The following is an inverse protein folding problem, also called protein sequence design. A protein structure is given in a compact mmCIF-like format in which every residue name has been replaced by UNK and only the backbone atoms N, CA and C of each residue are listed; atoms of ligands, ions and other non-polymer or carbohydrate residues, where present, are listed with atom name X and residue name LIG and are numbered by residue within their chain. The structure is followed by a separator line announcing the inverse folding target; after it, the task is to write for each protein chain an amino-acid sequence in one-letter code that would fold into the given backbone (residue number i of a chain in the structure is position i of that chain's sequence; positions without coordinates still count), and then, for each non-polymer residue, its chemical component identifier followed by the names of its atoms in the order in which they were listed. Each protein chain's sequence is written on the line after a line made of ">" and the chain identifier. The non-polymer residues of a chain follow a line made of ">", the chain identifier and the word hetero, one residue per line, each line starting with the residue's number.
data_IF_020814281479
#
_entry.id   IF_020814281479
#
_cell.length_a   1.000
_cell.length_b   1.000
_cell.length_c   1.000
_cell.angle_alpha   90.00
_cell.angle_beta   90.00
_cell.angle_gamma   90.00
#
_symmetry.space_group_name_H-M   'P 1'
#
loop_
_entity.id
_entity.type
_entity.pdbx_description
1 polymer ?
#
# COMPACT_ATOMS: atom_id res chain seq x y z
N UNK A 1 -12.99 16.12 9.85
CA UNK A 1 -13.39 14.77 9.64
C UNK A 1 -12.40 14.54 8.42
N UNK A 2 -10.96 13.46 8.64
CA UNK A 2 -10.37 12.93 7.69
C UNK A 2 -10.45 11.55 7.27
N UNK A 3 -11.50 11.71 6.39
CA UNK A 3 -12.41 10.54 5.25
C UNK A 3 -10.51 9.31 5.36
N UNK A 4 -10.52 8.01 5.58
CA UNK A 4 -9.28 7.84 5.14
C UNK A 4 -9.95 7.16 3.74
N UNK A 5 -8.72 7.35 3.10
CA UNK A 5 -8.83 7.18 1.57
C UNK A 5 -7.69 6.15 1.10
N UNK A 6 -8.18 4.99 1.04
CA UNK A 6 -7.15 4.08 0.13
C UNK A 6 -7.22 3.99 -1.19
N UNK A 7 -6.06 3.81 -1.82
CA UNK A 7 -6.36 3.50 -3.14
C UNK A 7 -5.27 2.47 -3.50
N UNK A 8 -5.68 1.07 -4.11
CA UNK A 8 -5.13 0.00 -4.73
C UNK A 8 -4.88 0.32 -6.38
N UNK A 9 -3.71 0.42 -6.46
CA UNK A 9 -2.59 -0.21 -7.71
C UNK A 9 -2.54 -1.78 -8.04
N UNK A 10 -3.41 -2.05 -8.88
CA UNK A 10 -3.08 -3.82 -9.36
C UNK A 10 -2.15 -3.70 -10.43
N UNK A 11 -0.78 -4.27 -10.32
CA UNK A 11 -0.28 -4.14 -11.95
C UNK A 11 -0.40 -5.65 -12.15
N UNK A 12 -0.83 -6.13 -13.10
CA UNK A 12 -1.49 -7.49 -13.92
C UNK A 12 -0.12 -7.64 -14.48
N UNK A 13 0.03 -8.99 -14.76
CA UNK A 13 1.36 -9.75 -15.36
C UNK A 13 0.38 -10.97 -16.09
N UNK A 14 1.14 -11.71 -16.83
CA UNK A 14 0.30 -13.09 -17.82
C UNK A 14 -0.24 -14.14 -17.19
N UNK A 15 -0.67 -13.70 -16.05
CA UNK A 15 -0.99 -15.24 -15.35
C UNK A 15 -2.15 -14.39 -14.27
N UNK A 16 -1.79 -13.17 -14.03
CA UNK A 16 -2.18 -12.89 -12.39
C UNK A 16 -1.98 -11.62 -11.61
N UNK A 17 -2.01 -10.75 -11.11
CA UNK A 17 -1.81 -10.11 -10.38
C UNK A 17 -0.19 -9.91 -9.73
N UNK A 18 0.56 -9.31 -10.15
CA UNK A 18 2.32 -9.19 -10.16
C UNK A 18 2.55 -8.22 -9.12
N UNK A 19 1.82 -7.10 -9.05
CA UNK A 19 2.43 -6.51 -7.71
C UNK A 19 1.05 -5.93 -7.07
N UNK A 20 1.03 -5.29 -5.77
CA UNK A 20 -0.28 -4.44 -5.45
C UNK A 20 0.72 -2.87 -4.70
N UNK A 21 0.85 -1.86 -5.07
CA UNK A 21 0.87 -0.68 -4.76
C UNK A 21 -0.28 0.07 -3.43
N UNK A 22 0.41 0.06 -2.28
CA UNK A 22 -0.48 0.36 -1.37
C UNK A 22 0.00 2.16 -0.95
N UNK A 23 -0.82 2.61 -0.87
CA UNK A 23 -0.59 4.66 -0.52
C UNK A 23 -1.05 4.07 0.96
N UNK A 24 -0.06 4.20 1.87
CA UNK A 24 -0.58 4.28 3.65
C UNK A 24 0.30 5.87 4.01
N UNK A 25 -0.32 6.17 4.66
CA UNK A 25 0.12 7.00 6.02
C UNK A 25 1.57 6.41 6.59
N UNK A 26 2.58 7.21 6.31
CA UNK A 26 4.04 6.75 7.17
C UNK A 26 3.51 6.55 8.54
N UNK A 27 2.72 6.77 9.42
CA UNK A 27 2.45 6.22 11.26
C UNK A 27 2.14 4.57 10.57
N UNK A 28 1.14 4.57 9.53
CA UNK A 28 0.70 2.98 9.63
C UNK A 28 1.54 1.91 9.28
N UNK A 29 3.09 2.40 8.66
CA UNK A 29 4.34 1.44 8.60
C UNK A 29 4.62 0.36 9.67
N UNK A 30 4.34 0.72 10.99
CA UNK A 30 4.86 0.26 12.00
C UNK A 30 3.86 -1.05 12.21
N UNK A 31 2.39 -0.97 11.95
CA UNK A 31 1.71 -1.65 12.21
C UNK A 31 1.95 -3.00 11.13
N UNK A 32 3.00 -3.23 10.00
CA UNK A 32 2.91 -3.85 8.84
C UNK A 32 4.14 -4.31 9.11
N UNK A 33 4.76 -3.89 10.36
CA UNK A 33 6.41 -4.28 10.29
C UNK A 33 7.54 -3.75 9.13
N UNK A 34 6.98 -2.42 8.41
CA UNK A 34 8.27 -1.53 7.74
C UNK A 34 8.35 -0.49 8.24
N UNK A 35 9.45 -0.64 7.64
CA UNK A 35 10.67 0.73 8.10
C UNK A 35 10.05 2.19 8.18
N UNK A 36 10.18 2.97 8.92
CA UNK A 36 9.01 4.87 9.00
C UNK A 36 9.39 5.18 7.57
N UNK A 37 10.90 5.67 7.02
CA UNK A 37 11.29 5.66 6.10
C UNK A 37 12.15 4.43 5.23
N UNK A 38 12.57 4.57 3.83
CA UNK A 38 12.77 4.14 3.19
C UNK A 38 13.65 3.35 2.98
#
# INVERSE_FOLDING_TARGET
>A
MLRARSVHILTLGATGIAAMTVFLDPSLFSSFGLPSTR
#
